data_IF_802623541356
#
_entry.id   IF_802623541356
#
_cell.length_a   1.000
_cell.length_b   1.000
_cell.length_c   1.000
_cell.angle_alpha   90.00
_cell.angle_beta   90.00
_cell.angle_gamma   90.00
#
_symmetry.space_group_name_H-M   'P 1'
#
loop_
_entity.id
_entity.type
_entity.pdbx_description
1 polymer ?
#
# COMPACT_ATOMS: atom_id res chain seq x y z
N UNK A 1 -11.56 22.59 -0.70
CA UNK A 1 -10.41 23.24 -0.15
C UNK A 1 -9.20 21.85 0.14
N UNK A 2 -7.78 22.55 -0.44
CA UNK A 2 -6.98 21.66 -0.16
C UNK A 2 -6.27 21.30 1.04
N UNK A 3 -5.99 20.45 1.54
CA UNK A 3 -4.89 20.31 2.82
C UNK A 3 -3.71 20.80 2.48
N UNK A 4 -3.60 21.45 3.36
CA UNK A 4 -1.80 21.61 3.66
C UNK A 4 -1.14 20.87 3.79
N UNK A 5 0.30 21.40 3.26
CA UNK A 5 1.46 20.27 4.27
C UNK A 5 1.14 20.21 5.91
N UNK A 6 1.14 21.23 6.50
CA UNK A 6 1.15 20.86 7.52
C UNK A 6 -0.08 20.51 8.37
N UNK A 7 -1.33 20.55 7.47
CA UNK A 7 -2.46 19.86 8.20
C UNK A 7 -2.43 18.39 7.70
N UNK A 8 -1.56 18.05 6.33
CA UNK A 8 -1.39 16.35 6.31
C UNK A 8 -0.50 16.18 7.26
N UNK A 9 0.29 16.59 7.71
CA UNK A 9 1.55 15.48 8.08
C UNK A 9 0.76 15.70 9.67
N UNK A 10 0.48 16.53 10.12
CA UNK A 10 -0.52 16.49 11.32
C UNK A 10 -1.77 15.26 11.50
N UNK A 11 -2.28 15.00 10.42
CA UNK A 11 -3.26 14.22 9.97
C UNK A 11 -2.68 12.91 9.99
N UNK A 12 -1.61 12.68 9.13
CA UNK A 12 -1.39 11.25 9.39
C UNK A 12 0.29 10.76 9.64
N UNK A 13 0.48 12.07 10.20
CA UNK A 13 1.94 11.52 11.35
C UNK A 13 3.44 11.85 10.61
N UNK A 14 4.51 12.06 11.43
CA UNK A 14 5.76 12.07 10.15
C UNK A 14 5.72 11.05 9.46
N UNK A 15 6.56 9.88 9.36
CA UNK A 15 6.80 8.85 9.13
C UNK A 15 6.02 8.70 7.97
N UNK A 16 4.27 8.64 7.99
CA UNK A 16 3.32 8.37 6.77
C UNK A 16 3.89 9.77 6.32
N UNK A 17 4.09 10.59 6.37
CA UNK A 17 4.26 11.90 5.76
C UNK A 17 5.22 12.13 4.90
N UNK A 18 6.18 11.58 5.05
CA UNK A 18 7.68 11.03 4.65
C UNK A 18 7.73 10.23 3.68
N UNK A 19 7.00 9.29 4.03
CA UNK A 19 7.05 8.22 3.09
C UNK A 19 6.11 8.54 1.59
N UNK A 20 4.97 8.91 1.96
CA UNK A 20 3.85 9.09 0.72
C UNK A 20 4.34 10.45 0.18
N UNK A 21 5.25 11.55 1.10
CA UNK A 21 4.99 12.96 -0.16
C UNK A 21 6.36 13.15 0.08
N UNK A 22 7.49 12.06 0.45
CA UNK A 22 8.81 12.55 0.39
C UNK A 22 9.72 11.08 -0.14
N UNK A 23 9.12 9.87 -1.07
CA UNK A 23 9.23 8.88 -0.87
C UNK A 23 10.41 7.88 0.24
N UNK A 24 10.28 8.39 0.94
CA UNK A 24 10.98 8.03 2.11
C UNK A 24 10.67 6.51 2.48
N UNK A 25 11.38 5.66 2.60
CA UNK A 25 11.10 4.03 2.98
C UNK A 25 11.28 3.79 4.62
N UNK A 26 10.13 2.95 5.21
CA UNK A 26 10.13 2.67 6.61
C UNK A 26 11.30 1.76 6.64
N UNK A 27 12.18 2.13 8.09
CA UNK A 27 12.97 0.33 8.32
C UNK A 27 11.73 -0.79 8.01
N UNK A 28 13.07 -1.76 7.50
CA UNK A 28 12.11 -3.37 7.36
C UNK A 28 12.17 -3.79 8.68
N UNK A 29 10.75 -4.40 8.79
CA UNK A 29 10.14 -5.47 9.48
C UNK A 29 9.59 -4.48 11.52
N UNK A 30 9.52 -3.38 11.05
CA UNK A 30 9.43 -2.46 12.41
C UNK A 30 7.51 -1.94 11.70
N UNK A 31 7.21 -2.06 10.69
CA UNK A 31 5.68 -1.38 9.87
C UNK A 31 4.80 -2.27 10.53
N UNK A 32 3.63 -1.45 11.34
CA UNK A 32 2.63 -2.68 11.70
C UNK A 32 1.76 -3.04 10.77
N UNK A 33 1.85 -3.73 9.57
CA UNK A 33 1.37 -4.51 9.07
C UNK A 33 2.06 -4.98 8.80
N UNK A 34 3.52 -5.10 8.90
CA UNK A 34 4.35 -6.69 7.86
C UNK A 34 4.32 -7.66 8.59
N UNK A 35 3.45 -8.44 9.88
CA UNK A 35 3.18 -9.35 10.32
C UNK A 35 1.97 -9.21 10.63
N UNK A 36 0.79 -8.68 9.90
CA UNK A 36 -0.58 -8.28 9.80
C UNK A 36 -0.89 -9.09 8.72
N UNK A 37 -2.22 -10.20 9.46
CA UNK A 37 -2.72 -11.06 8.02
C UNK A 37 -4.33 -10.90 8.47
N UNK A 38 -5.08 -10.11 9.27
CA UNK A 38 -6.73 -10.01 9.40
C UNK A 38 -7.22 -9.49 8.16
N UNK A 39 -8.56 -9.98 8.23
CA UNK A 39 -9.33 -9.67 6.57
C UNK A 39 -9.81 -8.60 6.55
N UNK A 40 -9.34 -7.70 5.68
CA UNK A 40 -9.76 -6.28 5.31
C UNK A 40 -9.37 -5.89 3.73
N UNK A 41 -9.29 -4.78 3.53
CA UNK A 41 -8.95 -3.67 3.01
C UNK A 41 -7.93 -2.49 3.39
N UNK A 42 -7.05 -2.42 2.70
CA UNK A 42 -5.60 -1.17 2.83
C UNK A 42 -5.78 -0.52 1.31
N UNK A 43 -6.06 0.99 2.30
CA UNK A 43 -6.56 1.97 1.59
C UNK A 43 -5.29 2.47 1.67
N UNK A 44 -5.16 3.80 0.85
CA UNK A 44 -4.14 4.72 0.84
C UNK A 44 -4.49 5.84 2.34
N UNK A 45 -3.27 6.04 3.16
CA UNK A 45 -3.57 6.77 4.68
C UNK A 45 -4.12 7.73 4.24
N UNK A 46 -3.19 8.94 3.07
CA UNK A 46 -4.06 10.38 2.81
C UNK A 46 -4.98 11.00 2.14
N UNK A 47 -5.14 9.63 1.13
CA UNK A 47 -6.67 9.70 0.51
C UNK A 47 -8.11 8.71 1.03
N UNK A 48 -7.36 7.86 1.58
CA UNK A 48 -8.90 7.03 1.71
C UNK A 48 -8.55 6.11 0.17
N UNK A 49 -7.91 6.33 -0.95
CA UNK A 49 -8.74 5.63 -2.16
C UNK A 49 -7.93 3.94 -1.83
N UNK A 50 -9.08 2.93 -2.14
CA UNK A 50 -8.69 1.34 -1.79
C UNK A 50 -7.29 0.86 -2.99
N UNK A 51 -6.64 0.01 -2.21
CA UNK A 51 -5.03 0.21 -2.61
C UNK A 51 -4.95 -0.95 -2.87
N UNK A 52 -5.38 -2.53 -1.76
CA UNK A 52 -4.71 -4.08 -1.80
C UNK A 52 -5.98 -4.10 -0.51
N UNK A 53 -6.29 -6.05 -1.35
CA UNK A 53 -7.08 -6.83 -0.35
C UNK A 53 -6.26 -7.50 0.58
N UNK A 54 -6.56 -8.16 1.39
CA UNK A 54 -6.18 -9.06 2.65
C UNK A 54 -5.69 -10.37 2.22
N UNK A 55 -6.64 -10.33 0.91
CA UNK A 55 -6.64 -12.12 0.72
C UNK A 55 -5.24 -12.06 -0.49
N UNK A 56 -4.77 -10.67 -1.17
CA UNK A 56 -4.08 -10.80 -1.95
C UNK A 56 -2.58 -10.72 -1.47
N UNK A 57 -2.34 -10.43 -0.15
CA UNK A 57 -0.99 -10.48 0.90
C UNK A 57 -0.61 -11.74 1.39
N UNK A 58 0.55 -11.31 1.47
CA UNK A 58 1.68 -13.32 1.67
C UNK A 58 2.87 -12.49 2.31
N UNK A 59 3.14 -13.27 2.62
CA UNK A 59 4.76 -13.68 4.10
C UNK A 59 5.66 -13.75 3.13
N UNK A 60 6.25 -12.72 2.62
CA UNK A 60 7.61 -12.89 1.28
C UNK A 60 9.03 -12.11 2.39
N UNK A 61 9.15 -12.35 3.49
CA UNK A 61 10.24 -12.23 4.12
C UNK A 61 11.09 -11.00 4.12
N UNK A 62 10.64 -10.30 3.26
CA UNK A 62 10.49 -8.71 2.49
C UNK A 62 11.25 -7.52 3.79
N UNK A 63 10.32 -7.38 5.02
CA UNK A 63 10.10 -7.00 5.98
C UNK A 63 9.22 -6.06 5.75
N UNK A 64 8.86 -5.67 4.99
CA UNK A 64 7.63 -4.81 4.18
C UNK A 64 6.45 -5.88 4.36
N UNK A 65 4.89 -4.94 4.56
CA UNK A 65 3.71 -5.71 3.75
C UNK A 65 4.06 -5.85 2.49
N UNK A 66 3.79 -7.21 1.67
CA UNK A 66 3.78 -7.66 0.17
C UNK A 66 2.30 -8.42 -0.14
N UNK A 67 2.66 -8.08 -1.67
CA UNK A 67 1.06 -8.41 -2.17
C UNK A 67 1.56 -8.42 -3.60
N UNK A 68 0.78 -9.40 -3.88
CA UNK A 68 0.50 -10.07 -5.33
C UNK A 68 -0.11 -9.68 -6.53
N UNK A 69 -1.22 -8.59 -6.46
CA UNK A 69 -1.65 -7.69 -6.88
C UNK A 69 -2.16 -6.71 -6.02
N UNK A 70 -3.12 -5.10 -7.07
CA UNK A 70 -3.44 -4.28 -5.98
C UNK A 70 -4.94 -4.86 -6.62
N UNK A 71 -5.67 -3.83 -6.18
CA UNK A 71 -6.97 -4.02 -5.56
C UNK A 71 -8.05 -4.31 -7.37
N UNK A 72 -7.64 -3.32 -7.75
CA UNK A 72 -7.72 -2.78 -9.36
C UNK A 72 -6.58 -2.22 -9.39
N UNK A 73 -6.46 -3.09 -11.12
CA UNK A 73 -5.11 -2.34 -11.86
C UNK A 73 -5.01 -0.47 -12.34
N UNK A 74 -6.31 -0.13 -12.07
CA UNK A 74 -6.11 1.18 -11.95
C UNK A 74 -5.86 2.14 -10.49
N UNK A 75 -5.71 1.37 -9.61
CA UNK A 75 -5.74 1.97 -8.29
C UNK A 75 -3.82 2.37 -8.39
N UNK A 76 -3.13 1.89 -9.24
CA UNK A 76 -1.87 1.87 -9.41
C UNK A 76 -1.24 2.82 -10.42
N UNK A 77 -0.14 3.39 -10.16
CA UNK A 77 0.35 3.82 -10.78
C UNK A 77 2.23 3.79 -10.56
N UNK A 78 2.86 3.54 -11.95
CA UNK A 78 4.38 2.77 -11.59
C UNK A 78 5.37 4.07 -12.29
N UNK A 79 6.28 4.32 -11.46
CA UNK A 79 7.46 5.32 -12.39
C UNK A 79 8.70 3.99 -12.21
N UNK A 80 9.49 4.64 -13.13
CA UNK A 80 11.05 4.04 -13.40
C UNK A 80 11.60 4.46 -11.85
N UNK A 81 12.54 4.07 -11.19
CA UNK A 81 13.33 4.39 -10.03
C UNK A 81 14.57 3.86 -10.11
N UNK A 82 15.53 4.76 -10.34
CA UNK A 82 16.96 4.88 -10.34
C UNK A 82 18.29 5.52 -9.23
N UNK A 83 17.39 5.45 -8.27
CA UNK A 83 17.80 6.04 -7.27
C UNK A 83 19.04 4.43 -6.70
N UNK A 84 19.76 5.01 -5.02
CA UNK A 84 20.72 4.31 -4.92
C UNK A 84 20.96 3.28 -6.06
N UNK A 85 21.64 3.84 -7.14
CA UNK A 85 22.45 2.83 -8.45
C UNK A 85 21.41 1.72 -8.66
N UNK A 86 20.15 1.82 -8.40
CA UNK A 86 19.29 0.43 -8.92
C UNK A 86 18.41 0.54 -9.97
N UNK A 87 17.69 0.25 -10.63
CA UNK A 87 16.77 0.17 -11.52
C UNK A 87 15.71 -0.55 -10.87
N UNK A 88 14.84 0.08 -10.06
CA UNK A 88 13.38 -0.12 -9.72
C UNK A 88 12.30 0.56 -10.15
N UNK A 89 10.63 -0.11 -10.16
CA UNK A 89 9.74 0.30 -10.55
C UNK A 89 9.09 0.94 -9.40
N UNK A 90 9.03 1.94 -8.77
CA UNK A 90 8.15 2.26 -7.87
C UNK A 90 6.78 2.77 -8.20
N UNK A 91 5.91 2.15 -6.90
CA UNK A 91 4.51 2.39 -7.09
C UNK A 91 3.73 3.35 -5.94
N UNK A 92 2.80 4.32 -7.09
CA UNK A 92 2.31 5.62 -6.63
C UNK A 92 0.90 4.66 -6.42
N UNK A 93 -0.16 5.73 -5.59
CA UNK A 93 -1.61 5.60 -5.79
C UNK A 93 -1.71 6.38 -6.84
N UNK A 94 -2.79 6.13 -7.57
CA UNK A 94 -3.38 6.68 -8.60
C UNK A 94 -3.98 7.78 -8.40
N UNK A 95 -4.66 7.97 -7.61
CA UNK A 95 -5.67 9.38 -7.22
C UNK A 95 -4.54 10.39 -6.71
N UNK A 96 -3.81 10.09 -4.61
CA UNK A 96 -3.35 11.23 -4.23
C UNK A 96 -1.87 10.73 -4.65
N UNK A 97 -1.33 10.32 -5.86
CA UNK A 97 -0.18 10.06 -6.34
C UNK A 97 0.87 9.97 -4.90
N UNK A 98 0.93 9.33 -4.00
CA UNK A 98 1.22 8.87 -2.93
C UNK A 98 2.03 7.95 -3.52
N UNK A 99 3.72 7.86 -2.66
CA UNK A 99 4.41 7.09 -2.66
C UNK A 99 4.22 5.89 -1.84
N UNK A 100 4.25 5.10 -2.41
CA UNK A 100 3.82 3.53 -1.58
C UNK A 100 4.92 2.44 -1.53
N UNK A 101 5.76 1.88 -2.51
CA UNK A 101 6.90 1.86 -2.26
C UNK A 101 6.94 0.92 -3.98
N UNK A 102 7.54 -0.34 -3.94
CA UNK A 102 7.82 -0.80 -5.20
C UNK A 102 7.34 -2.43 -5.65
N UNK A 103 7.69 -2.58 -6.91
CA UNK A 103 7.05 -3.87 -7.60
C UNK A 103 8.08 -4.32 -8.43
N UNK A 104 8.19 -5.81 -7.91
CA UNK A 104 9.49 -6.88 -7.86
C UNK A 104 9.08 -7.87 -8.91
N UNK A 105 9.96 -8.13 -9.76
CA UNK A 105 9.32 -9.73 -10.62
C UNK A 105 9.58 -11.02 -9.89
N UNK A 106 9.66 -11.13 -9.05
CA UNK A 106 10.08 -11.99 -7.79
C UNK A 106 9.11 -12.63 -7.27
N UNK A 107 7.88 -11.93 -7.18
CA UNK A 107 6.39 -12.86 -6.73
C UNK A 107 6.14 -14.21 -7.22
N UNK A 108 5.28 -14.71 -5.96
CA UNK A 108 4.39 -16.05 -6.36
C UNK A 108 3.90 -16.09 -8.35
N UNK A 109 4.52 -17.31 -8.87
CA UNK A 109 4.51 -17.50 -9.83
C UNK A 109 3.10 -17.73 -10.20
N UNK A 110 2.52 -18.41 -9.28
CA UNK A 110 0.96 -18.73 -9.46
C UNK A 110 -0.07 -17.64 -9.54
N UNK A 111 -0.01 -16.79 -8.69
CA UNK A 111 -0.32 -15.43 -8.70
C UNK A 111 0.03 -14.31 -9.20
N UNK A 112 0.81 -14.47 -10.16
CA UNK A 112 1.04 -13.27 -11.52
C UNK A 112 2.95 -13.07 -11.15
N UNK A 113 3.39 -13.55 -10.49
CA UNK A 113 4.42 -13.52 -11.06
C UNK A 113 5.47 -11.94 -10.19
N UNK A 114 4.73 -11.49 -9.50
CA UNK A 114 4.91 -10.01 -8.88
C UNK A 114 4.56 -10.04 -7.17
N UNK A 115 5.59 -9.08 -6.92
CA UNK A 115 6.03 -8.68 -5.44
C UNK A 115 6.17 -7.28 -5.22
N UNK A 116 4.71 -6.82 -4.49
CA UNK A 116 4.40 -5.39 -4.13
C UNK A 116 4.91 -5.13 -2.92
N UNK A 117 5.45 -4.19 -2.44
CA UNK A 117 6.43 -4.41 -1.55
C UNK A 117 5.89 -2.80 -1.17
N UNK A 118 5.19 -2.78 -0.32
CA UNK A 118 4.41 -1.87 0.40
C UNK A 118 4.97 -0.82 1.76
N UNK A 119 5.24 0.08 2.15
CA UNK A 119 5.45 0.73 2.94
C UNK A 119 4.48 0.63 3.99
N UNK A 120 4.28 0.21 5.37
CA UNK A 120 2.80 0.32 6.47
C UNK A 120 2.31 1.19 6.37
N UNK A 121 3.21 2.58 6.46
CA UNK A 121 3.17 4.19 6.94
C UNK A 121 2.36 4.43 5.56
N UNK A 122 2.28 3.77 4.55
CA UNK A 122 1.17 4.62 3.42
C UNK A 122 0.29 4.21 3.19
N UNK A 123 -0.13 2.87 4.55
CA UNK A 123 -1.54 2.48 4.42
C UNK A 123 -2.32 2.53 5.70
N UNK A 124 -3.79 2.41 5.50
CA UNK A 124 -4.57 2.33 6.43
C UNK A 124 -5.45 1.12 6.46
N UNK A 125 -5.40 0.58 7.36
CA UNK A 125 -6.26 -1.13 7.15
C UNK A 125 -7.51 -1.23 8.00
N UNK A 126 -8.52 -1.55 6.93
CA UNK A 126 -10.02 -1.36 7.62
C UNK A 126 -10.11 -2.61 7.78
N UNK A 127 -10.68 -3.15 9.01
CA UNK A 127 -10.99 -4.75 9.03
C UNK A 127 -12.43 -5.09 7.85
N UNK A 128 -12.62 -6.16 7.75
CA UNK A 128 -13.20 -7.13 7.35
C UNK A 128 -14.90 -6.13 7.26
N UNK A 129 -15.30 -6.58 8.82
CA UNK A 129 -16.71 -6.32 9.22
C UNK A 129 -16.74 -4.50 9.90
N UNK A 130 -15.77 -3.67 9.27
CA UNK A 130 -15.86 -2.22 8.97
C UNK A 130 -15.89 -1.58 7.85
N UNK A 131 -15.81 -2.55 6.95
CA UNK A 131 -15.88 -1.86 5.21
C UNK A 131 -17.01 -1.86 4.99
N UNK A 132 -17.52 -2.34 4.76
CA UNK A 132 -19.02 -1.43 4.65
C UNK A 132 -20.01 -0.12 5.00
N UNK A 133 -19.40 0.20 6.56
CA UNK A 133 -19.82 1.19 7.18
C UNK A 133 -18.64 2.17 6.41
N UNK A 134 -17.81 2.01 6.56
CA UNK A 134 -16.53 2.90 5.98
C UNK A 134 -16.98 3.14 4.39
N UNK A 135 -17.15 2.87 3.71
CA UNK A 135 -17.94 2.88 2.49
C UNK A 135 -16.95 1.88 1.32
N UNK A 136 -16.24 1.03 1.53
CA UNK A 136 -15.73 -0.28 1.16
C UNK A 136 -16.19 -1.54 1.01
N UNK A 137 -17.30 -1.21 0.91
CA UNK A 137 -18.88 -2.54 1.17
C UNK A 137 -18.41 -3.29 -0.47
N UNK A 138 -18.20 -2.83 -1.45
CA UNK A 138 -18.38 -3.54 -2.63
C UNK A 138 -17.00 -4.13 -3.17
N UNK A 139 -15.92 -4.20 -2.43
CA UNK A 139 -14.90 -5.33 -2.10
C UNK A 139 -14.92 -5.86 -1.40
N UNK A 140 -15.99 -6.45 -0.54
CA UNK A 140 -16.09 -7.90 0.38
C UNK A 140 -16.27 -9.20 -0.73
N UNK A 141 -17.23 -8.63 -1.60
CA UNK A 141 -17.16 -9.97 -2.30
C UNK A 141 -15.73 -10.64 -3.03
N UNK A 142 -14.39 -9.57 -3.33
CA UNK A 142 -13.15 -9.75 -3.46
C UNK A 142 -12.55 -10.55 -2.67
N UNK A 143 -12.81 -10.26 -1.44
CA UNK A 143 -12.00 -11.35 -0.08
C UNK A 143 -12.63 -12.85 -0.38
N UNK A 144 -13.25 -12.98 -0.53
CA UNK A 144 -14.00 -14.46 -0.30
C UNK A 144 -12.62 -15.66 -1.35
N UNK A 145 -11.60 -15.18 -1.83
CA UNK A 145 -11.25 -15.94 -2.87
C UNK A 145 -9.67 -16.60 -1.61
#
# INVERSE_FOLDING_TARGET
MAESKQELRERIGDLAYEVTQNAATEYAFTGEYDDFFEEGIYVDVVSGEPLFLSSDKYNSGCGWPAFTKPVDASALKENRDLSHFMVRTEVRSAGANSHLGHVFPDGPRDKGGLRYCINSAALRFVPKDEMEAAGYGEYLAKLEK
#
